data_IF_742945155862
#
_entry.id   IF_742945155862
#
_cell.length_a   1.000
_cell.length_b   1.000
_cell.length_c   1.000
_cell.angle_alpha   90.00
_cell.angle_beta   90.00
_cell.angle_gamma   90.00
#
_symmetry.space_group_name_H-M   'P 1'
#
loop_
_entity.id
_entity.type
_entity.pdbx_description
1 polymer ?
#
# COMPACT_ATOMS: atom_id res chain seq x y z
N UNK A 1 6.57 48.52 43.04
CA UNK A 1 5.54 48.62 42.11
C UNK A 1 6.33 47.62 41.42
N UNK A 2 6.23 46.08 41.20
CA UNK A 2 6.97 45.21 40.23
C UNK A 2 5.62 44.46 39.69
N UNK A 3 5.58 45.07 38.08
CA UNK A 3 5.18 44.41 37.16
C UNK A 3 5.44 43.15 36.88
N UNK A 4 4.96 42.10 37.35
CA UNK A 4 5.12 40.71 36.92
C UNK A 4 4.58 40.56 35.46
N UNK A 5 5.09 40.18 34.71
CA UNK A 5 4.16 39.79 33.43
C UNK A 5 4.23 38.28 33.06
N UNK A 6 3.22 37.77 33.28
CA UNK A 6 3.61 36.30 33.19
C UNK A 6 3.03 36.13 31.91
N UNK A 7 4.32 35.36 30.98
CA UNK A 7 4.06 35.36 29.97
C UNK A 7 3.21 33.79 29.35
N UNK A 8 2.62 34.46 28.07
CA UNK A 8 1.47 33.34 27.69
C UNK A 8 2.08 32.42 26.75
N UNK A 9 2.33 31.04 28.06
CA UNK A 9 3.24 29.58 27.33
C UNK A 9 2.02 29.26 26.11
N UNK A 10 2.35 29.31 24.84
CA UNK A 10 1.73 28.93 23.61
C UNK A 10 1.85 27.35 23.80
N UNK A 11 0.21 26.48 23.81
CA UNK A 11 0.54 25.28 23.89
C UNK A 11 1.51 24.72 23.30
N UNK A 12 2.04 23.61 23.49
CA UNK A 12 3.27 23.03 22.66
C UNK A 12 2.58 21.76 22.14
N UNK A 13 2.02 22.34 20.56
CA UNK A 13 1.63 21.09 19.72
C UNK A 13 2.99 20.57 19.48
N UNK A 14 2.66 19.30 19.79
CA UNK A 14 3.78 18.01 19.95
C UNK A 14 4.02 17.97 18.05
N UNK A 15 4.88 17.77 17.97
CA UNK A 15 4.82 17.76 15.88
C UNK A 15 4.37 16.56 16.10
N UNK A 16 3.12 16.55 15.03
CA UNK A 16 2.41 15.30 15.04
C UNK A 16 3.08 13.86 14.49
N UNK A 17 4.37 14.14 13.54
CA UNK A 17 5.54 13.38 13.69
C UNK A 17 5.58 12.94 14.37
N UNK A 18 5.51 12.72 15.46
CA UNK A 18 6.32 11.83 16.66
C UNK A 18 5.46 10.49 17.27
N UNK A 19 4.11 10.60 16.53
CA UNK A 19 3.25 9.37 17.04
C UNK A 19 3.75 7.92 16.52
N UNK A 20 4.84 7.75 15.98
CA UNK A 20 5.14 6.56 14.85
C UNK A 20 6.92 6.92 14.81
N UNK A 21 7.64 6.82 15.91
CA UNK A 21 9.23 6.57 15.41
C UNK A 21 9.30 5.63 14.50
N UNK A 22 10.79 5.68 13.47
CA UNK A 22 10.99 4.75 12.63
C UNK A 22 11.72 3.94 13.72
N UNK A 23 11.42 2.38 13.53
CA UNK A 23 11.91 1.27 13.92
C UNK A 23 13.08 1.00 13.51
N UNK A 24 13.81 0.33 14.75
CA UNK A 24 15.59 -0.13 14.22
C UNK A 24 15.30 -1.17 13.55
N UNK A 25 15.80 -1.68 12.42
CA UNK A 25 15.87 -3.05 11.44
C UNK A 25 16.20 -4.26 12.43
N UNK A 26 17.17 -3.54 13.58
CA UNK A 26 18.04 -4.15 14.54
C UNK A 26 16.89 -5.65 15.26
N UNK A 27 16.03 -5.01 15.70
CA UNK A 27 15.07 -5.41 16.59
C UNK A 27 13.69 -6.18 16.00
N UNK A 28 14.22 -6.33 14.71
CA UNK A 28 12.82 -7.29 13.88
C UNK A 28 13.78 -7.53 12.57
N UNK A 29 14.65 -8.67 13.25
CA UNK A 29 15.90 -9.71 12.01
C UNK A 29 15.15 -10.31 10.90
N UNK A 30 13.59 -10.68 11.26
CA UNK A 30 12.62 -11.79 10.87
C UNK A 30 12.27 -10.70 9.64
N UNK A 31 12.15 -9.30 10.03
CA UNK A 31 11.49 -8.60 8.70
C UNK A 31 12.41 -8.46 7.23
N UNK A 32 12.11 -9.04 6.27
CA UNK A 32 13.12 -9.14 4.80
C UNK A 32 12.66 -7.78 4.45
N UNK A 33 12.25 -6.96 4.49
CA UNK A 33 11.66 -5.95 3.40
C UNK A 33 11.77 -4.50 4.56
N UNK A 34 12.47 -4.01 4.48
CA UNK A 34 13.21 -2.76 5.65
C UNK A 34 12.73 -1.62 4.17
N UNK A 35 13.50 -2.05 3.05
CA UNK A 35 13.49 -0.73 2.67
C UNK A 35 12.88 -0.73 1.17
N UNK A 36 12.62 0.05 0.31
CA UNK A 36 12.48 0.11 -1.28
C UNK A 36 13.26 -0.96 -2.15
N UNK A 37 14.42 -0.80 -1.55
CA UNK A 37 15.36 -1.68 -2.87
C UNK A 37 15.41 -3.04 -2.99
N UNK A 38 15.18 -3.06 -1.13
CA UNK A 38 14.80 -4.45 -0.79
C UNK A 38 13.37 -5.50 -1.47
N UNK A 39 12.61 -4.35 -2.12
CA UNK A 39 11.28 -4.80 -2.81
C UNK A 39 11.40 -4.99 -4.41
N UNK A 40 12.81 -3.92 -5.00
CA UNK A 40 13.05 -3.74 -6.21
C UNK A 40 12.73 -4.95 -7.48
N UNK A 41 13.41 -6.22 -7.03
CA UNK A 41 13.87 -7.33 -7.08
C UNK A 41 12.18 -7.73 -7.70
N UNK A 42 10.86 -7.54 -7.20
CA UNK A 42 9.67 -7.71 -7.30
C UNK A 42 8.86 -7.05 -7.91
N UNK A 43 9.28 -5.61 -8.36
CA UNK A 43 8.35 -4.99 -9.03
C UNK A 43 8.73 -5.43 -10.58
N UNK A 44 7.88 -4.69 -11.35
CA UNK A 44 7.15 -5.22 -12.58
C UNK A 44 9.11 -4.58 -13.39
N UNK A 45 8.55 -5.72 -14.48
CA UNK A 45 9.98 -6.02 -14.67
C UNK A 45 11.79 -6.85 -13.91
N UNK A 46 11.20 -6.38 -12.37
CA UNK A 46 12.15 -7.36 -11.58
C UNK A 46 12.75 -8.81 -11.86
N UNK A 47 13.67 -9.31 -11.72
CA UNK A 47 13.58 -10.87 -11.59
C UNK A 47 13.31 -12.18 -10.97
N UNK A 48 12.35 -11.16 -9.87
CA UNK A 48 11.82 -12.05 -8.55
C UNK A 48 10.35 -11.32 -8.77
N UNK A 49 9.63 -10.46 -9.76
CA UNK A 49 8.43 -10.10 -10.06
C UNK A 49 7.42 -11.48 -9.95
N UNK A 50 7.87 -12.66 -10.53
CA UNK A 50 6.91 -13.83 -10.80
C UNK A 50 6.64 -14.29 -9.31
N UNK A 51 7.09 -13.95 -8.44
CA UNK A 51 7.34 -14.29 -6.72
C UNK A 51 6.93 -13.39 -5.88
N UNK A 52 6.34 -11.83 -6.31
CA UNK A 52 6.35 -10.75 -5.86
C UNK A 52 4.79 -11.12 -4.92
N UNK A 53 3.80 -12.38 -4.87
CA UNK A 53 2.79 -12.78 -4.12
C UNK A 53 3.19 -14.12 -3.60
N UNK A 54 2.66 -14.58 -2.53
CA UNK A 54 2.27 -15.78 -2.09
C UNK A 54 1.40 -16.69 -2.44
N UNK A 55 1.08 -17.64 -2.89
CA UNK A 55 0.12 -18.29 -3.00
C UNK A 55 -1.47 -17.66 -2.67
N UNK A 56 -1.69 -16.97 -1.78
CA UNK A 56 -3.28 -16.51 -1.26
C UNK A 56 -3.30 -15.13 -2.23
N UNK A 57 -2.25 -14.87 -3.20
CA UNK A 57 -2.22 -13.41 -3.84
C UNK A 57 -2.04 -11.92 -2.99
N UNK A 58 -0.73 -12.81 -1.81
CA UNK A 58 -0.91 -11.48 -0.51
C UNK A 58 0.52 -11.00 -1.30
N UNK A 59 0.96 -10.02 -0.94
CA UNK A 59 2.00 -8.93 -1.71
C UNK A 59 3.18 -9.73 -0.33
N UNK A 60 4.65 -10.07 -0.74
CA UNK A 60 5.43 -10.59 0.47
C UNK A 60 6.08 -9.64 1.26
N UNK A 61 5.81 -8.09 0.94
CA UNK A 61 6.37 -7.66 2.06
C UNK A 61 5.62 -6.96 3.00
N UNK A 62 3.70 -7.40 2.90
CA UNK A 62 3.10 -7.66 4.16
C UNK A 62 3.30 -8.65 4.90
N UNK A 63 4.07 -8.29 6.07
CA UNK A 63 4.73 -9.50 7.01
C UNK A 63 4.14 -8.86 8.76
N UNK A 64 4.04 -9.56 9.73
CA UNK A 64 3.99 -9.91 10.79
C UNK A 64 5.66 -9.28 11.52
N UNK A 65 5.54 -8.59 12.36
CA UNK A 65 7.12 -9.07 13.40
C UNK A 65 7.78 -9.94 13.20
N UNK A 66 7.29 -11.22 13.26
CA UNK A 66 7.78 -12.75 13.11
C UNK A 66 8.20 -12.79 11.53
N UNK A 67 7.98 -12.10 10.86
CA UNK A 67 8.49 -12.22 9.37
C UNK A 67 7.86 -13.02 8.74
N UNK A 68 6.55 -13.53 9.04
CA UNK A 68 5.61 -14.10 8.33
C UNK A 68 4.65 -12.99 7.43
N UNK A 69 4.14 -13.44 6.74
CA UNK A 69 3.35 -12.98 5.23
C UNK A 69 2.52 -13.01 6.11
N UNK A 70 1.60 -11.78 5.90
CA UNK A 70 -0.19 -11.89 6.61
C UNK A 70 -0.83 -12.42 6.31
N UNK A 71 -2.28 -12.84 6.51
CA UNK A 71 -2.96 -13.47 5.41
C UNK A 71 -3.88 -12.53 4.89
N UNK A 72 -4.84 -13.11 3.97
CA UNK A 72 -5.12 -12.29 3.25
C UNK A 72 -6.33 -11.47 3.78
N UNK A 73 -7.25 -12.43 4.71
CA UNK A 73 -8.24 -11.53 5.46
C UNK A 73 -7.69 -10.71 6.06
N UNK A 74 -6.34 -10.68 6.52
CA UNK A 74 -5.95 -9.14 6.83
C UNK A 74 -5.82 -7.96 6.14
N UNK A 75 -5.33 -8.11 4.94
CA UNK A 75 -5.42 -7.45 3.54
C UNK A 75 -6.74 -7.05 2.96
N UNK A 76 -7.75 -7.35 3.26
CA UNK A 76 -9.03 -7.66 3.08
C UNK A 76 -9.25 -6.52 4.13
N UNK A 77 -9.19 -6.41 5.37
CA UNK A 77 -9.15 -5.71 6.26
C UNK A 77 -8.65 -4.10 6.40
N UNK A 78 -7.57 -3.98 6.15
CA UNK A 78 -6.20 -3.36 5.67
C UNK A 78 -7.33 -2.51 4.42
N UNK A 79 -7.69 -2.92 3.48
CA UNK A 79 -8.16 -2.57 2.38
C UNK A 79 -9.35 -2.07 2.31
N UNK A 80 -10.00 -2.35 3.68
CA UNK A 80 -11.92 -1.78 3.67
C UNK A 80 -11.32 -0.29 4.56
N UNK A 81 -10.35 -0.10 5.66
CA UNK A 81 -10.52 0.55 6.63
C UNK A 81 -9.63 1.82 5.38
N UNK A 82 -8.42 1.41 4.29
CA UNK A 82 -8.06 2.40 3.68
C UNK A 82 -9.01 2.92 3.04
N UNK A 83 -9.78 2.27 2.10
CA UNK A 83 -10.82 2.67 1.84
C UNK A 83 -11.87 4.14 2.32
N UNK A 84 -12.08 3.54 3.44
CA UNK A 84 -13.05 4.62 4.29
C UNK A 84 -12.50 5.72 4.49
N UNK A 85 -11.03 5.88 4.95
CA UNK A 85 -10.34 7.06 4.92
C UNK A 85 -10.14 7.79 3.73
N UNK A 86 -10.40 7.54 2.33
CA UNK A 86 -10.52 7.54 0.91
C UNK A 86 -11.84 8.48 0.91
N UNK A 87 -12.75 7.70 1.50
CA UNK A 87 -14.55 8.56 1.78
C UNK A 87 -14.13 9.55 2.24
N UNK A 88 -13.45 9.78 3.60
CA UNK A 88 -13.55 10.63 4.37
C UNK A 88 -12.76 12.08 3.81
N UNK A 89 -11.59 11.62 2.90
CA UNK A 89 -11.08 13.00 2.34
C UNK A 89 -11.96 13.26 1.15
N UNK A 90 -12.50 12.37 0.30
CA UNK A 90 -13.17 12.72 -0.89
C UNK A 90 -14.27 13.63 -0.04
N UNK A 91 -14.78 13.24 0.89
CA UNK A 91 -15.83 14.19 1.22
C UNK A 91 -15.75 15.27 1.72
N UNK A 92 -14.59 15.36 1.87
CA UNK A 92 -13.97 16.84 2.58
C UNK A 92 -13.67 17.81 1.50
N UNK A 93 -13.86 16.87 0.44
CA UNK A 93 -12.95 17.99 -1.20
C UNK A 93 -11.42 18.22 -1.32
N UNK A 94 -11.32 17.13 -0.29
CA UNK A 94 -9.39 17.06 -0.07
C UNK A 94 -8.54 16.25 -0.82
N UNK A 95 -9.69 15.15 -1.29
CA UNK A 95 -8.96 14.08 -2.16
C UNK A 95 -8.01 14.05 -3.45
N UNK A 96 -6.82 13.90 -3.68
CA UNK A 96 -6.09 13.93 -4.62
C UNK A 96 -6.21 13.37 -6.06
N UNK A 97 -5.75 13.92 -6.81
CA UNK A 97 -6.01 13.12 -8.71
C UNK A 97 -5.31 11.81 -8.40
N UNK A 98 -4.11 11.48 -7.92
CA UNK A 98 -3.41 10.73 -7.75
C UNK A 98 -2.90 10.73 -6.29
N UNK A 99 -2.38 9.55 -5.87
CA UNK A 99 -1.72 9.52 -4.72
C UNK A 99 -0.37 9.57 -4.06
N UNK A 100 0.26 10.16 -5.73
CA UNK A 100 1.29 10.28 -5.17
C UNK A 100 1.66 11.93 -5.23
N UNK A 101 0.51 12.58 -5.54
CA UNK A 101 -0.03 13.86 -4.84
C UNK A 101 -1.02 14.16 -3.93
N UNK A 102 -0.95 13.48 -3.19
CA UNK A 102 -1.66 13.54 -1.77
C UNK A 102 -0.68 14.58 -1.07
N UNK A 103 -1.17 15.47 -0.48
CA UNK A 103 -1.10 16.47 0.27
C UNK A 103 -0.33 16.17 1.50
N UNK A 104 0.63 17.02 2.34
CA UNK A 104 1.15 16.33 3.61
C UNK A 104 0.46 16.21 4.25
N UNK A 105 -0.52 17.41 4.61
CA UNK A 105 -1.93 16.67 5.87
C UNK A 105 -2.60 15.67 5.61
N UNK A 106 -2.75 14.92 4.26
CA UNK A 106 -3.41 13.93 4.49
C UNK A 106 -2.67 13.09 4.76
N UNK A 107 -1.40 13.27 3.90
CA UNK A 107 -0.52 11.63 4.23
C UNK A 107 -0.59 11.58 5.46
N UNK A 108 -0.26 12.24 6.21
CA UNK A 108 -0.13 12.46 7.54
C UNK A 108 -1.34 11.57 8.57
N UNK A 109 -2.51 12.11 8.36
CA UNK A 109 -3.64 11.41 8.91
C UNK A 109 -3.61 10.59 8.54
N UNK A 110 -3.40 10.13 6.95
CA UNK A 110 -3.66 8.71 6.75
C UNK A 110 -2.52 7.68 7.08
N UNK A 111 -1.27 8.07 7.18
CA UNK A 111 -0.60 7.08 8.17
C UNK A 111 -0.96 7.29 9.55
N UNK A 112 -1.28 8.07 10.35
CA UNK A 112 -1.59 7.64 11.75
C UNK A 112 -2.84 7.05 11.72
N UNK A 113 -3.99 7.35 10.87
CA UNK A 113 -4.64 6.22 11.17
C UNK A 113 -4.62 4.37 10.59
N UNK A 114 -3.54 4.44 9.61
CA UNK A 114 -3.16 2.98 9.20
C UNK A 114 -2.62 2.29 10.35
N UNK A 115 -1.38 3.49 10.53
CA UNK A 115 -0.61 2.54 11.39
C UNK A 115 -0.82 2.24 13.12
N UNK A 116 -1.89 3.61 13.59
CA UNK A 116 -2.94 2.75 14.93
C UNK A 116 -3.27 1.48 14.80
N UNK A 117 -3.90 0.98 13.58
CA UNK A 117 -4.22 -0.33 13.36
C UNK A 117 -3.78 -1.49 12.73
N UNK A 118 -2.32 -1.19 12.41
CA UNK A 118 -1.90 -1.91 11.25
C UNK A 118 -0.37 -1.57 12.06
N UNK A 119 0.38 -2.08 12.45
CA UNK A 119 1.85 -1.87 12.22
C UNK A 119 2.56 -3.06 11.77
N UNK A 120 2.25 -3.94 10.86
CA UNK A 120 2.41 -4.33 9.81
C UNK A 120 3.16 -3.67 8.83
N UNK A 121 2.82 -2.15 8.95
CA UNK A 121 2.80 -1.48 7.49
C UNK A 121 4.01 -0.38 8.39
N UNK A 122 4.12 -0.29 9.52
CA UNK A 122 5.55 0.66 10.25
C UNK A 122 6.62 -0.17 10.07
N UNK A 123 6.93 -1.35 9.67
CA UNK A 123 8.14 -2.43 9.74
C UNK A 123 9.28 -2.06 8.15
N UNK A 124 9.40 -0.56 7.85
CA UNK A 124 10.26 -0.16 7.25
C UNK A 124 10.94 1.29 7.65
N UNK A 125 11.38 1.68 6.17
CA UNK A 125 12.35 2.83 6.08
C UNK A 125 11.50 3.61 5.33
N UNK A 126 11.35 5.33 5.53
CA UNK A 126 10.78 6.10 4.88
C UNK A 126 8.72 5.87 4.71
N UNK A 127 8.37 5.17 5.18
CA UNK A 127 6.78 5.03 5.00
C UNK A 127 6.97 4.23 3.91
N UNK A 128 7.66 3.28 3.24
CA UNK A 128 7.40 2.76 1.65
C UNK A 128 6.07 1.72 1.51
N UNK A 129 6.03 1.03 3.10
CA UNK A 129 4.88 -0.42 2.71
C UNK A 129 3.82 0.98 2.67
N UNK A 130 3.58 1.57 3.53
CA UNK A 130 1.98 2.22 3.37
C UNK A 130 1.98 3.06 1.79
N UNK A 131 3.15 3.93 1.42
CA UNK A 131 2.92 4.60 0.15
C UNK A 131 3.09 3.50 -0.76
N UNK A 132 3.57 2.00 -0.80
CA UNK A 132 3.43 1.03 -1.78
C UNK A 132 1.83 0.31 -1.71
N UNK A 133 0.86 0.60 -0.53
CA UNK A 133 -0.16 -0.65 -0.65
C UNK A 133 -1.43 0.35 -0.83
N UNK A 134 -1.18 1.56 -0.33
CA UNK A 134 -1.75 2.42 -0.99
C UNK A 134 -1.95 3.36 -2.80
N UNK A 135 -0.65 3.19 -3.17
CA UNK A 135 -0.72 3.73 -4.48
C UNK A 135 -0.54 2.38 -5.40
N UNK A 136 -0.66 1.06 -4.82
CA UNK A 136 -1.36 -0.08 -5.41
C UNK A 136 -2.80 -0.78 -5.69
N UNK A 137 -3.32 1.01 -4.74
CA UNK A 137 -5.12 0.49 -4.26
C UNK A 137 -5.74 1.60 -5.43
N UNK A 138 -5.14 2.53 -5.12
CA UNK A 138 -6.02 4.03 -5.67
C UNK A 138 -6.39 3.96 -7.00
N UNK A 139 -5.53 3.79 -7.90
CA UNK A 139 -6.25 3.70 -9.40
C UNK A 139 -7.29 2.95 -9.71
N UNK A 140 -7.38 2.16 -9.36
CA UNK A 140 -8.39 0.98 -9.25
C UNK A 140 -9.82 1.49 -8.93
N UNK A 141 -9.67 2.38 -7.02
CA UNK A 141 -10.74 2.70 -6.44
C UNK A 141 -11.29 4.22 -6.80
N UNK A 142 -10.63 5.36 -8.06
CA UNK A 142 -10.66 6.41 -8.02
C UNK A 142 -11.29 6.03 -9.05
N UNK A 143 -10.99 5.08 -10.12
CA UNK A 143 -11.52 4.77 -11.35
C UNK A 143 -12.95 4.83 -11.40
N UNK A 144 -13.39 4.00 -10.49
CA UNK A 144 -14.95 3.73 -10.41
C UNK A 144 -15.68 4.89 -9.71
N UNK A 145 -15.23 5.94 -9.43
CA UNK A 145 -15.78 7.10 -8.93
C UNK A 145 -16.25 8.53 -9.61
N UNK A 146 -17.18 9.19 -9.93
CA UNK A 146 -17.44 10.00 -10.70
C UNK A 146 -16.97 11.27 -10.05
N UNK A 147 -16.34 12.43 -10.94
CA UNK A 147 -15.97 13.83 -10.17
C UNK A 147 -17.01 13.93 -9.26
N UNK A 148 -16.96 14.69 -8.01
CA UNK A 148 -17.94 15.43 -6.90
C UNK A 148 -18.03 16.32 -7.87
N UNK A 149 -19.39 16.71 -8.72
CA UNK A 149 -19.60 17.84 -8.85
C UNK A 149 -20.10 18.73 -7.82
N UNK A 150 -19.06 19.28 -7.36
CA UNK A 150 -18.67 20.84 -6.47
C UNK A 150 -19.66 21.26 -7.06
N UNK A 151 -21.38 21.04 -6.73
CA UNK A 151 -21.88 22.42 -6.99
C UNK A 151 -21.81 23.58 -6.58
N UNK A 152 -20.75 24.40 -6.62
CA UNK A 152 -20.67 25.84 -6.55
C UNK A 152 -22.15 26.48 -6.30
N UNK A 153 -22.33 26.56 -4.56
CA UNK A 153 -23.40 27.58 -4.61
C UNK A 153 -22.86 28.96 -4.71
N UNK A 154 -22.99 28.93 -5.78
CA UNK A 154 -23.01 30.89 -6.20
C UNK A 154 -24.22 31.54 -5.63
N UNK A 155 -23.63 31.64 -3.90
CA UNK A 155 -24.11 32.43 -3.02
C UNK A 155 -23.88 34.30 -3.17
N UNK A 156 -24.36 35.20 -4.14
CA UNK A 156 -24.82 35.94 -3.85
C UNK A 156 -24.49 36.70 -5.40
N UNK A 157 -26.05 37.58 -5.49
CA UNK A 157 -26.22 38.10 -6.98
C UNK A 157 -27.12 38.57 -7.29
N UNK A 158 -28.32 38.79 -6.82
CA UNK A 158 -29.39 39.24 -7.42
C UNK A 158 -29.90 39.91 -8.13
N UNK A 159 -30.27 39.58 -9.02
CA UNK A 159 -31.59 40.50 -9.78
C UNK A 159 -32.29 39.48 -10.85
N UNK A 160 -33.27 39.32 -10.23
CA UNK A 160 -34.72 39.27 -11.51
C UNK A 160 -34.87 39.99 -12.78
N UNK A 161 -34.81 38.70 -13.87
CA UNK A 161 -35.69 39.72 -14.75
C UNK A 161 -37.20 37.95 -15.04
N UNK A 162 -37.43 38.64 -14.99
CA UNK A 162 -39.27 38.76 -15.90
C UNK A 162 -38.89 36.93 -16.80
N UNK A 163 -39.92 36.49 -16.84
CA UNK A 163 -40.34 35.10 -17.19
C UNK A 163 -40.60 35.58 -19.28
N UNK A 164 -40.05 34.54 -20.01
CA UNK A 164 -40.71 34.41 -21.28
C UNK A 164 -40.70 33.10 -21.98
N UNK A 165 -41.16 33.01 -22.25
CA UNK A 165 -41.58 31.48 -23.28
C UNK A 165 -40.61 30.98 -24.10
N UNK A 166 -40.11 30.06 -24.38
CA UNK A 166 -40.50 28.97 -25.74
C UNK A 166 -39.57 27.92 -25.60
N UNK A 167 -40.18 26.30 -26.14
CA UNK A 167 -39.43 25.03 -26.56
C UNK A 167 -37.97 25.46 -27.15
N UNK A 168 -37.85 24.34 -26.96
CA UNK A 168 -36.71 23.86 -27.31
C UNK A 168 -35.70 22.60 -27.08
N UNK A 169 -36.42 21.54 -27.50
CA UNK A 169 -35.79 20.08 -26.64
C UNK A 169 -34.55 20.24 -27.61
N UNK A 170 -33.43 19.39 -26.85
CA UNK A 170 -31.78 19.52 -27.22
C UNK A 170 -31.76 17.84 -27.65
N UNK A 171 -32.39 17.42 -28.74
CA UNK A 171 -31.62 16.57 -29.93
C UNK A 171 -30.57 15.11 -29.05
N UNK A 172 -31.10 14.26 -28.18
CA UNK A 172 -29.86 13.03 -27.71
C UNK A 172 -29.32 12.77 -29.06
N UNK A 173 -28.96 12.89 -29.30
CA UNK A 173 -27.49 12.47 -30.41
C UNK A 173 -27.39 10.71 -29.66
N UNK A 174 -27.60 9.89 -30.44
CA UNK A 174 -27.80 8.56 -29.40
C UNK A 174 -25.74 8.21 -30.46
N UNK A 175 -24.61 7.87 -29.50
CA UNK A 175 -23.66 7.50 -29.66
C UNK A 175 -23.76 6.02 -29.59
N UNK A 176 -23.65 5.93 -31.56
CA UNK A 176 -24.11 4.10 -32.00
C UNK A 176 -22.94 3.52 -30.50
N UNK A 177 -23.36 2.69 -30.00
CA UNK A 177 -22.35 1.74 -29.38
C UNK A 177 -21.46 0.87 -30.58
N UNK A 178 -20.57 1.10 -29.77
CA UNK A 178 -19.30 0.11 -30.84
C UNK A 178 -19.26 -1.13 -30.91
N UNK A 179 -20.22 -2.12 -32.21
CA UNK A 179 -19.94 -2.94 -31.97
C UNK A 179 -19.07 -4.01 -32.10
N UNK A 180 -18.18 -4.57 -30.77
CA UNK A 180 -17.17 -5.81 -31.07
C UNK A 180 -17.22 -6.38 -32.18
N UNK A 181 -16.28 -6.12 -33.57
CA UNK A 181 -15.62 -7.52 -34.15
C UNK A 181 -16.27 -8.83 -33.97
N UNK A 182 -16.83 -9.84 -34.38
CA UNK A 182 -16.80 -10.94 -33.90
C UNK A 182 -15.46 -11.14 -35.57
N UNK A 183 -14.79 -12.36 -35.27
CA UNK A 183 -14.44 -13.02 -35.87
C UNK A 183 -12.70 -12.24 -36.31
N UNK A 184 -12.06 -12.60 -36.51
CA UNK A 184 -10.58 -13.56 -36.81
C UNK A 184 -10.28 -14.51 -36.15
N UNK A 185 -10.30 -15.44 -36.87
CA UNK A 185 -9.99 -17.12 -37.15
C UNK A 185 -8.45 -17.48 -36.65
N UNK A 186 -8.49 -18.82 -35.60
CA UNK A 186 -7.44 -18.99 -35.10
C UNK A 186 -6.31 -19.13 -36.68
N UNK A 187 -5.27 -19.20 -37.03
CA UNK A 187 -4.19 -19.32 -37.00
C UNK A 187 -3.26 -19.88 -36.86
N UNK A 188 -2.64 -21.24 -37.15
CA UNK A 188 -2.27 -22.63 -36.47
C UNK A 188 -0.71 -21.92 -36.33
N UNK A 189 -0.06 -21.66 -35.45
CA UNK A 189 1.04 -21.94 -34.73
C UNK A 189 0.87 -22.50 -33.62
N UNK A 190 1.55 -23.93 -34.58
CA UNK A 190 2.15 -25.28 -34.21
C UNK A 190 3.92 -24.46 -32.96
N UNK A 191 3.28 -24.46 -31.95
CA UNK A 191 4.86 -24.25 -30.90
C UNK A 191 5.59 -26.21 -31.23
N UNK A 192 6.88 -25.60 -31.37
CA UNK A 192 7.78 -27.13 -31.15
C UNK A 192 7.59 -27.35 -29.84
N UNK A 193 7.57 -28.75 -29.72
CA UNK A 193 7.71 -29.70 -28.80
C UNK A 193 8.90 -28.90 -28.08
N UNK A 194 9.09 -29.03 -26.76
CA UNK A 194 9.74 -28.48 -25.78
C UNK A 194 10.39 -30.01 -25.17
N UNK A 195 11.69 -30.51 -25.76
CA UNK A 195 11.99 -31.76 -25.19
C UNK A 195 12.35 -31.57 -23.47
N UNK A 196 11.82 -32.86 -23.18
CA UNK A 196 11.49 -33.67 -22.01
C UNK A 196 13.12 -33.57 -21.68
N UNK A 197 13.65 -32.57 -20.68
CA UNK A 197 14.81 -32.63 -19.51
C UNK A 197 14.01 -33.05 -18.49
N UNK A 198 14.92 -34.29 -18.09
CA UNK A 198 14.93 -34.80 -17.00
C UNK A 198 16.34 -34.39 -16.30
N UNK A 199 15.61 -33.64 -14.78
CA UNK A 199 16.62 -32.79 -14.43
C UNK A 199 16.68 -34.08 -13.20
N UNK A 200 17.54 -34.71 -12.98
CA UNK A 200 18.09 -34.94 -11.58
C UNK A 200 17.60 -35.01 -10.26
N UNK A 201 17.13 -35.89 -10.04
CA UNK A 201 16.64 -35.88 -8.27
C UNK A 201 17.69 -36.73 -7.53
N UNK A 202 18.38 -35.48 -7.66
CA UNK A 202 20.22 -36.23 -6.51
C UNK A 202 20.79 -35.06 -6.46
N UNK A 203 20.34 -34.45 -5.23
CA UNK A 203 21.04 -33.54 -4.81
C UNK A 203 20.63 -32.53 -3.57
N UNK A 204 19.66 -33.15 -2.73
CA UNK A 204 18.58 -32.91 -1.72
C UNK A 204 19.13 -33.54 -0.27
N UNK A 205 20.39 -34.25 -0.14
CA UNK A 205 20.79 -35.37 1.10
C UNK A 205 21.81 -35.17 1.79
N UNK A 206 22.83 -34.20 0.88
CA UNK A 206 23.94 -33.61 1.47
C UNK A 206 24.23 -31.95 2.43
N UNK A 207 22.83 -32.08 2.40
CA UNK A 207 22.88 -30.54 3.10
C UNK A 207 22.18 -30.46 4.49
N UNK A 208 21.73 -31.47 5.18
CA UNK A 208 21.18 -31.72 6.74
C UNK A 208 22.38 -32.50 7.76
N UNK A 209 23.65 -32.35 7.48
CA UNK A 209 24.33 -33.20 8.51
C UNK A 209 25.43 -32.85 8.77
N UNK A 210 25.28 -31.10 8.91
CA UNK A 210 26.92 -30.37 9.31
C UNK A 210 26.87 -29.64 10.40
N UNK A 211 25.65 -29.41 11.02
CA UNK A 211 25.30 -28.38 12.13
C UNK A 211 24.68 -28.95 13.06
N UNK A 212 25.08 -30.42 14.38
CA UNK A 212 24.81 -31.07 15.13
C UNK A 212 26.09 -31.70 16.07
N UNK A 213 27.55 -30.90 15.52
CA UNK A 213 28.42 -31.02 16.40
C UNK A 213 29.50 -29.99 16.73
N UNK A 214 28.89 -29.23 17.75
CA UNK A 214 29.39 -27.85 17.94
C UNK A 214 28.73 -27.10 19.44
N UNK A 215 28.00 -28.10 20.22
CA UNK A 215 27.78 -27.20 21.38
C UNK A 215 27.54 -28.38 22.74
N UNK A 216 28.14 -29.60 22.94
CA UNK A 216 28.19 -30.40 23.49
C UNK A 216 29.35 -30.46 24.74
N UNK A 217 30.73 -30.19 24.40
CA UNK A 217 32.20 -30.05 25.08
C UNK A 217 32.77 -28.69 25.63
N UNK A 218 31.94 -27.88 25.66
CA UNK A 218 32.53 -26.49 26.07
C UNK A 218 31.93 -26.30 27.85
N UNK A 219 31.31 -27.08 28.56
CA UNK A 219 31.01 -27.20 29.82
C UNK A 219 31.29 -28.40 30.68
N UNK A 220 32.33 -29.01 30.15
CA UNK A 220 32.59 -30.28 31.04
C UNK A 220 33.81 -29.28 31.36
N UNK A 221 34.54 -28.81 31.17
CA UNK A 221 35.95 -28.18 31.62
C UNK A 221 36.35 -27.12 32.81
N UNK A 222 34.95 -26.68 33.45
CA UNK A 222 35.09 -25.44 34.16
C UNK A 222 34.25 -25.86 35.73
N UNK A 223 34.31 -27.33 35.79
CA UNK A 223 33.97 -27.73 36.93
C UNK A 223 35.27 -28.84 38.25
N UNK A 224 36.17 -28.75 37.34
CA UNK A 224 37.48 -29.59 37.81
C UNK A 224 38.62 -28.29 38.51
N UNK A 225 38.13 -27.24 38.85
CA UNK A 225 39.41 -26.07 39.07
C UNK A 225 38.60 -25.08 40.53
N UNK A 226 37.99 -26.02 41.12
CA UNK A 226 37.84 -25.22 42.90
C UNK A 226 38.35 -26.38 43.58
#
# INVERSE_FOLDING_TARGET
>A
MAKMTIGNHAPNTLPKNDLFPELNPDDYPEINFWTRESWAPYLQNGEKYAFRNNKEHVRRYLQFASGDIIPKSRVVQMSADQRSLWVKYRTQGTMPDTWSQAGADILEDFRTEMYRRYLELIYCKDHYKLALFAGDRYPSWIRHRAPLIVKVEDTQGGRVPVVEDEEDKPHMVRIPKRSRPAGVAADDVRLPQAKHLQLSQESSVAYLKSNHNATADQFAHKMLSE
#
